data_IF_649692834279
#
_entry.id   IF_649692834279
#
_cell.length_a   1.000
_cell.length_b   1.000
_cell.length_c   1.000
_cell.angle_alpha   90.00
_cell.angle_beta   90.00
_cell.angle_gamma   90.00
#
_symmetry.space_group_name_H-M   'P 1'
#
loop_
_entity.id
_entity.type
_entity.pdbx_description
1 polymer ?
#
# COMPACT_ATOMS: atom_id res chain seq x y z
N UNK A 1 -9.64 -2.47 9.43
CA UNK A 1 -8.88 -1.61 8.38
C UNK A 1 -9.79 -0.44 7.80
N UNK A 2 -10.35 -0.52 7.76
CA UNK A 2 -11.31 0.81 7.21
C UNK A 2 -10.65 1.69 7.61
N UNK A 3 -11.22 1.95 9.13
CA UNK A 3 -11.06 3.11 9.65
C UNK A 3 -9.35 3.93 9.64
N UNK A 4 -8.38 2.76 9.76
CA UNK A 4 -6.80 2.97 9.58
C UNK A 4 -6.35 3.58 8.13
N UNK A 5 -7.25 2.75 6.82
CA UNK A 5 -7.22 3.46 5.63
C UNK A 5 -7.62 4.78 5.34
N UNK A 6 -9.28 4.81 6.07
CA UNK A 6 -9.16 6.49 6.04
C UNK A 6 -8.68 7.15 6.55
N UNK A 7 -8.36 7.23 7.97
CA UNK A 7 -7.26 8.45 8.27
C UNK A 7 -6.26 8.10 7.30
N UNK A 8 -5.19 6.94 7.01
CA UNK A 8 -4.51 7.78 6.65
C UNK A 8 -4.97 8.48 4.66
N UNK A 9 -5.70 8.29 3.71
CA UNK A 9 -6.22 8.56 3.18
C UNK A 9 -6.56 9.97 3.07
N UNK A 10 -7.13 10.29 4.38
CA UNK A 10 -7.78 11.80 5.48
C UNK A 10 -6.29 12.71 5.47
N UNK A 11 -5.15 12.13 6.01
CA UNK A 11 -3.81 12.94 6.16
C UNK A 11 -3.39 13.14 4.79
N UNK A 12 -3.72 11.99 3.74
CA UNK A 12 -3.18 12.84 2.57
C UNK A 12 -3.57 13.78 1.49
N UNK A 13 -5.47 13.86 1.73
CA UNK A 13 -6.25 14.65 1.31
C UNK A 13 -5.57 15.99 0.72
N UNK A 14 -4.25 16.23 1.69
CA UNK A 14 -4.36 17.87 0.93
C UNK A 14 -2.84 17.67 -0.35
N UNK A 15 -2.69 16.46 -0.72
CA UNK A 15 -1.93 16.16 -1.66
C UNK A 15 -0.32 16.13 -1.28
N UNK A 16 0.23 16.19 -0.18
CA UNK A 16 1.48 15.51 0.48
C UNK A 16 1.71 14.58 -0.02
N UNK A 17 3.14 14.00 -0.03
CA UNK A 17 3.72 13.42 -0.81
C UNK A 17 4.13 12.04 -0.10
N UNK A 18 4.60 12.78 1.37
CA UNK A 18 4.74 11.21 2.60
C UNK A 18 3.55 11.56 3.80
N UNK A 19 3.70 10.41 4.99
CA UNK A 19 2.40 10.97 5.66
C UNK A 19 3.22 11.86 7.09
N UNK A 20 4.36 12.02 7.05
CA UNK A 20 5.21 12.89 7.84
C UNK A 20 5.11 14.11 7.19
N UNK A 21 4.58 14.57 5.65
CA UNK A 21 5.24 16.02 4.85
C UNK A 21 5.87 15.37 3.76
N UNK A 22 6.50 16.42 3.52
CA UNK A 22 7.57 16.33 2.04
C UNK A 22 8.88 15.42 2.20
N UNK A 23 9.04 14.78 2.80
CA UNK A 23 10.27 13.81 3.09
C UNK A 23 9.76 12.44 3.54
N UNK A 24 10.64 11.41 2.27
CA UNK A 24 10.43 9.96 2.57
C UNK A 24 10.86 9.89 4.64
N UNK A 25 9.95 8.58 4.80
CA UNK A 25 10.53 8.35 6.32
C UNK A 25 9.90 7.20 7.14
N UNK A 26 10.49 6.62 7.52
CA UNK A 26 10.44 5.34 8.67
C UNK A 26 8.71 4.99 8.43
N UNK A 27 7.90 6.18 8.39
CA UNK A 27 6.50 6.01 8.96
C UNK A 27 5.74 5.50 7.06
N UNK A 28 6.66 6.34 6.58
CA UNK A 28 5.68 5.86 4.98
C UNK A 28 6.05 4.40 4.91
N UNK A 29 7.56 3.75 4.93
CA UNK A 29 8.17 2.85 4.42
C UNK A 29 7.31 1.48 5.57
N UNK A 30 6.95 1.76 6.75
CA UNK A 30 6.59 0.66 7.72
C UNK A 30 4.80 1.29 7.08
N UNK A 31 4.18 1.61 6.86
CA UNK A 31 2.76 1.70 6.13
C UNK A 31 2.97 0.88 4.75
N UNK A 32 3.43 1.38 3.67
CA UNK A 32 3.88 0.72 2.70
C UNK A 32 3.92 -1.20 3.01
N UNK A 33 5.02 -1.25 3.97
CA UNK A 33 5.02 -2.64 4.27
C UNK A 33 4.51 -3.64 4.87
N UNK A 34 3.51 -2.95 5.92
CA UNK A 34 2.36 -3.75 6.98
C UNK A 34 1.25 -3.68 6.05
N UNK A 35 1.31 -2.78 4.74
CA UNK A 35 -0.38 -2.92 3.89
C UNK A 35 0.13 -3.51 2.72
N UNK A 36 1.07 -4.15 2.36
CA UNK A 36 1.65 -5.11 1.69
C UNK A 36 0.53 -6.35 1.39
N UNK A 37 0.30 -7.52 2.34
CA UNK A 37 -0.89 -8.03 2.43
C UNK A 37 -1.73 -7.98 1.95
N UNK A 38 -2.30 -6.91 2.28
CA UNK A 38 -3.36 -6.36 1.47
C UNK A 38 -4.18 -5.83 0.35
N UNK A 39 -2.88 -5.35 -0.37
CA UNK A 39 -3.25 -4.73 -1.92
C UNK A 39 -2.04 -5.92 -2.70
N UNK A 40 -1.59 -6.78 -1.66
CA UNK A 40 -0.85 -7.66 -2.78
C UNK A 40 0.11 -6.76 -4.14
N UNK A 41 1.25 -6.37 -3.61
CA UNK A 41 1.65 -5.14 -4.78
C UNK A 41 2.50 -6.31 -6.08
N UNK A 42 3.17 -7.26 -5.62
CA UNK A 42 3.50 -8.25 -6.46
C UNK A 42 5.28 -8.59 -5.96
N UNK A 43 5.87 -9.36 -6.77
CA UNK A 43 7.09 -9.44 -6.29
C UNK A 43 8.23 -8.49 -6.80
N UNK A 44 7.89 -7.81 -7.75
CA UNK A 44 8.57 -6.47 -8.01
C UNK A 44 8.88 -5.52 -6.91
N UNK A 45 7.58 -5.54 -6.29
CA UNK A 45 7.92 -4.04 -5.66
C UNK A 45 7.75 -4.67 -3.67
N UNK A 46 7.34 -5.88 -3.52
CA UNK A 46 7.38 -6.16 -1.83
C UNK A 46 8.83 -7.75 -2.33
N UNK A 47 9.25 -7.39 -1.38
CA UNK A 47 10.87 -8.17 -1.40
C UNK A 47 10.56 -9.54 -0.50
N UNK A 48 9.18 -10.17 -0.24
CA UNK A 48 9.10 -11.15 0.10
C UNK A 48 7.59 -11.95 -0.08
N UNK A 49 7.78 -13.38 -0.18
CA UNK A 49 6.50 -13.63 -1.45
C UNK A 49 5.25 -13.60 -0.66
N UNK A 50 4.20 -13.47 -1.22
CA UNK A 50 3.27 -13.10 -0.73
C UNK A 50 2.49 -14.10 -1.83
N UNK A 51 0.89 -14.88 -1.16
CA UNK A 51 0.04 -15.59 -1.75
C UNK A 51 0.04 -14.96 -3.23
N UNK A 52 0.05 -15.78 -4.39
CA UNK A 52 -0.72 -15.21 -5.76
C UNK A 52 -2.20 -14.94 -5.11
N UNK A 53 -2.54 -13.65 -6.04
CA UNK A 53 -4.48 -13.46 -5.72
C UNK A 53 -5.51 -14.21 -5.97
N UNK A 54 -5.00 -15.17 -6.98
CA UNK A 54 -5.53 -16.62 -7.20
C UNK A 54 -6.30 -17.59 -6.53
N UNK A 55 -5.16 -17.48 -5.34
CA UNK A 55 -5.64 -18.61 -4.31
C UNK A 55 -6.30 -17.98 -3.08
N UNK A 56 -7.06 -16.92 -3.46
CA UNK A 56 -7.85 -16.09 -2.13
C UNK A 56 -9.34 -16.41 -3.05
N UNK A 57 -10.33 -16.68 -2.01
CA UNK A 57 -11.80 -16.71 -2.25
C UNK A 57 -12.21 -15.26 -2.88
N UNK A 58 -13.37 -15.32 -4.20
CA UNK A 58 -14.36 -13.79 -4.31
C UNK A 58 -14.00 -12.74 -3.63
N UNK A 59 -14.52 -13.40 -2.57
CA UNK A 59 -14.53 -12.29 -1.14
C UNK A 59 -13.16 -11.52 -1.25
N UNK A 60 -12.09 -12.59 -1.10
CA UNK A 60 -10.84 -12.03 -0.03
C UNK A 60 -10.04 -11.20 -1.77
N UNK A 61 -10.28 -11.30 -2.75
CA UNK A 61 -10.21 -10.76 -4.05
C UNK A 61 -10.94 -9.35 -4.22
N UNK A 62 -11.99 -9.56 -4.03
CA UNK A 62 -13.04 -8.06 -4.06
C UNK A 62 -12.32 -6.86 -2.78
N UNK A 63 -11.61 -7.80 -1.71
CA UNK A 63 -11.30 -6.73 -0.40
C UNK A 63 -9.75 -6.22 -1.40
N UNK A 64 -8.99 -7.06 -1.67
CA UNK A 64 -7.42 -6.54 -2.14
C UNK A 64 -7.88 -5.28 -3.51
N UNK A 65 -8.77 -5.70 -4.38
CA UNK A 65 -9.26 -4.99 -5.36
C UNK A 65 -9.49 -3.66 -4.85
N UNK A 66 -10.16 -3.76 -3.87
CA UNK A 66 -10.92 -2.17 -3.05
C UNK A 66 -9.78 -1.77 -2.35
N UNK A 67 -8.82 -2.14 -1.76
CA UNK A 67 -7.37 -1.18 -1.15
C UNK A 67 -6.97 -0.98 -1.80
N UNK A 68 -6.63 -1.46 -3.40
CA UNK A 68 -5.69 -1.79 -4.48
C UNK A 68 -6.43 -0.18 -4.84
N UNK A 69 -7.64 0.35 -4.80
CA UNK A 69 -8.69 1.41 -5.54
C UNK A 69 -8.04 2.79 -4.34
N UNK A 70 -8.14 2.12 -3.33
CA UNK A 70 -8.08 2.92 -1.98
C UNK A 70 -7.34 3.86 -1.91
N UNK A 71 -7.22 5.46 -1.88
CA UNK A 71 -5.86 6.30 -1.57
C UNK A 71 -4.85 5.86 -0.66
N UNK A 72 -5.61 5.25 0.22
CA UNK A 72 -4.25 4.59 1.18
C UNK A 72 -3.48 3.34 0.29
N UNK A 73 -4.48 2.77 -0.41
CA UNK A 73 -3.24 1.30 -1.12
C UNK A 73 -2.35 2.05 -2.41
N UNK A 74 -2.89 2.79 -2.66
CA UNK A 74 -2.56 3.37 -4.00
C UNK A 74 -1.01 4.21 -3.51
N UNK A 75 -1.28 4.70 -2.18
CA UNK A 75 0.01 5.93 -1.35
C UNK A 75 1.22 4.45 -1.25
N UNK A 76 0.60 3.07 -1.09
CA UNK A 76 1.59 2.34 -0.39
C UNK A 76 2.07 1.57 -1.74
N UNK A 77 1.63 1.27 -3.09
CA UNK A 77 2.05 0.92 -3.99
C UNK A 77 3.34 1.98 -4.12
N UNK A 78 2.72 3.39 -4.77
CA UNK A 78 3.60 4.38 -5.04
C UNK A 78 5.03 4.33 -3.87
N UNK A 79 5.38 4.10 -2.96
CA UNK A 79 6.02 4.20 -2.00
C UNK A 79 6.83 2.79 -2.85
N UNK A 80 6.94 1.62 -2.63
CA UNK A 80 7.73 1.09 -3.82
C UNK A 80 8.09 1.69 -5.27
N UNK A 81 6.97 2.26 -5.91
CA UNK A 81 7.75 2.47 -7.38
C UNK A 81 8.52 3.68 -6.66
N UNK A 82 8.55 4.35 -6.02
CA UNK A 82 9.35 5.88 -5.98
C UNK A 82 10.49 5.31 -5.08
N UNK A 83 10.76 4.47 -3.95
CA UNK A 83 11.64 4.33 -3.21
C UNK A 83 12.58 2.74 -3.41
N UNK A 84 11.92 1.76 -3.79
CA UNK A 84 12.51 0.67 -4.32
C UNK A 84 13.24 0.68 -5.69
N UNK A 85 14.22 1.28 -5.65
CA UNK A 85 15.13 0.64 -6.80
C UNK A 85 14.98 -0.90 -7.03
N UNK A 86 15.14 -1.19 -8.35
CA UNK A 86 15.25 -2.59 -8.62
C UNK A 86 16.52 -3.06 -8.53
N UNK A 87 16.79 -4.65 -8.94
CA UNK A 87 18.14 -5.24 -8.64
C UNK A 87 19.34 -4.27 -8.80
#
# INVERSE_FOLDING_TARGET
MDAIADEVATRLADGRPYLTGDAFTAADLTFAALFSPVILPGPDRYGATLPPLELFSHEGRATVERYRAHPAGQFAARMFDAHRRGP
#
